data_IF_588805861162
#
_entry.id   IF_588805861162
#
_cell.length_a   1.000
_cell.length_b   1.000
_cell.length_c   1.000
_cell.angle_alpha   90.00
_cell.angle_beta   90.00
_cell.angle_gamma   90.00
#
_symmetry.space_group_name_H-M   'P 1'
#
loop_
_entity.id
_entity.type
_entity.pdbx_description
1 polymer ?
#
# COMPACT_ATOMS: atom_id res chain seq x y z
N UNK A 1 -45.63 61.80 30.53
CA UNK A 1 -45.45 60.57 30.69
C UNK A 1 -45.20 59.95 28.78
N UNK A 2 -43.70 59.76 28.94
CA UNK A 2 -43.15 59.67 27.53
C UNK A 2 -42.66 57.92 27.76
N UNK A 3 -43.44 57.24 26.68
CA UNK A 3 -43.04 55.86 26.47
C UNK A 3 -41.92 55.46 25.89
N UNK A 4 -40.81 54.46 26.36
CA UNK A 4 -39.79 55.03 25.10
C UNK A 4 -39.78 53.12 24.68
N UNK A 5 -39.95 52.96 23.68
CA UNK A 5 -39.97 51.64 22.72
C UNK A 5 -38.03 51.52 22.65
N UNK A 6 -37.74 50.25 23.76
CA UNK A 6 -36.91 49.46 23.06
C UNK A 6 -36.75 48.89 21.96
N UNK A 7 -35.80 48.92 21.04
CA UNK A 7 -35.59 47.56 19.80
C UNK A 7 -34.68 46.70 20.33
N UNK A 8 -35.73 45.81 20.37
CA UNK A 8 -34.02 44.63 20.38
C UNK A 8 -33.55 44.38 18.98
N UNK A 9 -32.22 44.44 19.28
CA UNK A 9 -31.59 44.12 17.60
C UNK A 9 -31.07 42.79 18.10
N UNK A 10 -31.32 41.78 17.32
CA UNK A 10 -30.81 40.20 16.96
C UNK A 10 -29.68 40.49 16.17
N UNK A 11 -28.78 39.75 16.48
CA UNK A 11 -27.60 39.22 15.98
C UNK A 11 -27.33 38.02 15.45
N UNK A 12 -27.24 38.20 14.20
CA UNK A 12 -27.27 36.95 13.75
C UNK A 12 -25.83 36.65 13.62
N UNK A 13 -25.57 34.89 14.15
CA UNK A 13 -24.24 34.86 14.07
C UNK A 13 -23.59 33.69 12.75
N UNK A 14 -23.10 34.29 11.97
CA UNK A 14 -22.45 33.48 11.22
C UNK A 14 -21.49 32.45 11.81
N UNK A 15 -22.05 31.20 11.51
CA UNK A 15 -21.03 29.84 11.96
C UNK A 15 -20.24 29.56 10.78
N UNK A 16 -19.24 30.11 10.93
CA UNK A 16 -18.28 29.80 9.71
C UNK A 16 -17.64 28.32 10.42
N UNK A 17 -18.03 27.33 9.46
CA UNK A 17 -17.51 25.95 9.33
C UNK A 17 -15.94 26.12 9.11
N UNK A 18 -15.96 25.88 9.97
CA UNK A 18 -14.23 24.93 10.14
C UNK A 18 -14.23 24.19 9.38
N UNK A 19 -13.83 24.09 8.19
CA UNK A 19 -13.50 22.84 7.27
C UNK A 19 -12.05 22.13 8.10
N UNK A 20 -12.51 21.13 9.04
CA UNK A 20 -11.39 19.79 9.32
C UNK A 20 -10.49 19.51 8.42
N UNK A 21 -9.68 20.59 8.80
CA UNK A 21 -8.16 20.29 8.12
C UNK A 21 -7.60 18.91 8.47
N UNK A 22 -7.80 17.94 7.80
CA UNK A 22 -6.78 16.78 8.07
C UNK A 22 -5.24 16.61 8.48
N UNK A 23 -5.06 17.12 9.33
CA UNK A 23 -3.81 17.69 10.19
C UNK A 23 -2.99 16.09 10.41
N UNK A 24 -2.16 15.88 9.32
CA UNK A 24 -1.16 15.09 8.69
C UNK A 24 -0.12 14.96 9.89
N UNK A 25 -0.14 14.04 10.98
CA UNK A 25 0.99 13.61 11.84
C UNK A 25 2.26 14.06 10.93
N UNK A 26 3.18 15.16 11.30
CA UNK A 26 4.62 14.80 10.72
C UNK A 26 5.53 14.44 11.51
N UNK A 27 6.11 13.00 11.23
CA UNK A 27 6.56 11.92 12.40
C UNK A 27 5.33 10.67 12.63
N UNK A 28 4.91 10.56 12.03
CA UNK A 28 3.42 9.38 12.44
C UNK A 28 4.36 8.17 12.81
N UNK A 29 3.66 7.28 13.55
CA UNK A 29 3.99 5.83 13.85
C UNK A 29 3.75 5.54 12.14
N UNK A 30 4.50 4.24 12.26
CA UNK A 30 4.11 3.38 10.98
C UNK A 30 2.52 2.61 11.03
N UNK A 31 2.07 2.78 10.27
CA UNK A 31 1.05 1.58 9.89
C UNK A 31 1.09 0.62 10.04
N UNK A 32 0.97 -0.37 10.48
CA UNK A 32 1.16 -2.26 10.56
C UNK A 32 0.06 -2.86 10.05
N UNK A 33 -0.30 -3.85 8.83
CA UNK A 33 -1.74 -4.43 8.85
C UNK A 33 -1.00 -5.80 8.59
N UNK A 34 -1.08 -6.70 9.59
CA UNK A 34 -1.21 -8.23 9.98
C UNK A 34 -2.28 -8.46 8.97
N UNK A 35 -2.04 -9.21 8.10
CA UNK A 35 -3.15 -10.05 7.36
C UNK A 35 -3.89 -11.51 7.81
N UNK A 36 -4.07 -11.06 9.24
CA UNK A 36 -4.76 -12.50 9.93
C UNK A 36 -6.00 -12.03 10.02
N UNK A 37 -7.01 -11.70 9.47
CA UNK A 37 -8.20 -11.00 9.71
C UNK A 37 -8.88 -10.83 7.76
N UNK A 38 -10.01 -11.70 7.69
CA UNK A 38 -10.70 -11.21 6.46
C UNK A 38 -12.07 -10.09 6.46
N UNK A 39 -12.04 -9.36 7.43
CA UNK A 39 -13.38 -8.79 7.75
C UNK A 39 -12.51 -7.13 8.43
N UNK A 40 -11.34 -7.25 8.76
CA UNK A 40 -10.94 -6.12 9.46
C UNK A 40 -9.41 -6.57 9.68
N UNK A 41 -8.61 -4.94 8.43
CA UNK A 41 -7.26 -4.95 8.43
C UNK A 41 -6.91 -3.68 8.76
N UNK A 42 -6.01 -3.52 10.11
CA UNK A 42 -5.65 -1.99 10.29
C UNK A 42 -7.17 -1.11 10.96
N UNK A 43 -8.16 -1.53 11.35
CA UNK A 43 -8.76 -1.28 11.75
C UNK A 43 -9.60 -0.81 10.77
N UNK A 44 -9.99 -1.20 9.65
CA UNK A 44 -10.33 -0.72 8.47
C UNK A 44 -11.67 -2.16 7.82
N UNK A 45 -12.66 -1.79 7.61
CA UNK A 45 -13.62 -2.96 6.89
C UNK A 45 -12.86 -3.81 5.39
N UNK A 46 -12.64 -4.66 5.32
CA UNK A 46 -12.29 -5.72 4.27
C UNK A 46 -13.78 -6.04 3.02
N UNK A 47 -13.51 -5.43 1.65
CA UNK A 47 -13.93 -5.81 0.70
C UNK A 47 -13.75 -7.49 0.19
N UNK A 48 -13.91 -8.55 0.08
CA UNK A 48 -12.98 -9.73 0.29
C UNK A 48 -14.11 -9.72 -1.55
N UNK A 49 -13.11 -9.83 -2.16
CA UNK A 49 -13.30 -10.53 -3.73
C UNK A 49 -12.97 -12.26 -3.62
N UNK A 50 -13.16 -13.52 -4.21
CA UNK A 50 -13.24 -14.68 -4.53
C UNK A 50 -13.31 -15.66 -3.02
N UNK A 51 -12.62 -15.84 -2.87
CA UNK A 51 -12.05 -16.80 -1.61
C UNK A 51 -11.40 -17.56 -0.98
N UNK A 52 -10.44 -16.02 -0.66
CA UNK A 52 -8.64 -15.87 0.12
C UNK A 52 -9.08 -16.78 1.07
N UNK A 53 -8.10 -17.78 1.57
CA UNK A 53 -8.17 -18.21 2.91
C UNK A 53 -7.31 -17.77 3.86
N UNK A 54 -7.62 -17.46 5.31
CA UNK A 54 -6.60 -17.57 6.17
C UNK A 54 -5.76 -18.96 6.72
N UNK A 55 -4.19 -18.74 6.27
CA UNK A 55 -3.75 -20.07 6.59
C UNK A 55 -2.56 -19.61 7.66
N UNK A 56 -1.87 -20.93 8.77
CA UNK A 56 -0.90 -20.70 9.24
C UNK A 56 0.33 -20.56 8.41
N UNK A 57 1.38 -19.53 8.61
CA UNK A 57 2.60 -19.47 8.48
C UNK A 57 3.58 -19.25 9.65
N UNK A 58 4.10 -20.55 10.09
CA UNK A 58 4.85 -20.06 10.96
C UNK A 58 3.60 -20.10 12.28
N UNK A 59 4.54 -19.39 13.04
CA UNK A 59 3.29 -18.76 14.51
C UNK A 59 2.67 -18.12 14.41
N UNK A 60 2.84 -17.23 12.90
CA UNK A 60 1.42 -16.03 12.46
C UNK A 60 0.75 -16.66 11.41
N UNK A 61 -0.08 -15.75 11.50
CA UNK A 61 -1.34 -15.58 10.10
C UNK A 61 -1.06 -14.81 8.80
N UNK A 62 -1.57 -15.56 7.56
CA UNK A 62 -1.41 -14.86 6.31
C UNK A 62 -2.53 -15.45 5.61
N UNK A 63 -2.72 -14.55 4.86
CA UNK A 63 -3.84 -14.46 3.37
C UNK A 63 -3.39 -15.23 2.61
N UNK A 64 -4.16 -16.21 2.02
CA UNK A 64 -3.53 -17.11 0.72
C UNK A 64 -4.38 -16.97 -0.30
N UNK A 65 -3.96 -16.29 -1.54
CA UNK A 65 -4.62 -15.74 -2.98
C UNK A 65 -4.32 -17.24 -4.26
N UNK A 66 -5.36 -17.61 -4.66
CA UNK A 66 -5.41 -18.00 -5.60
C UNK A 66 -4.57 -17.56 -7.48
N UNK A 67 -4.29 -16.85 -7.11
CA UNK A 67 -4.18 -16.21 -8.83
C UNK A 67 -4.75 -16.05 -9.34
N UNK A 68 -6.23 -16.24 -9.20
CA UNK A 68 -6.88 -16.08 -10.77
C UNK A 68 -8.46 -14.99 -9.79
N UNK A 69 -9.08 -15.46 -8.61
CA UNK A 69 -10.23 -14.38 -8.17
C UNK A 69 -10.06 -14.41 -6.92
N UNK A 70 -8.82 -13.98 -6.08
CA UNK A 70 -8.90 -13.91 -4.60
C UNK A 70 -8.43 -12.50 -4.81
N UNK A 71 -8.99 -11.43 -3.78
CA UNK A 71 -8.79 -10.04 -3.96
C UNK A 71 -9.29 -9.61 -2.42
N UNK A 72 -8.59 -8.66 -1.96
CA UNK A 72 -9.29 -7.95 -0.51
C UNK A 72 -9.26 -6.26 -0.99
N UNK A 73 -9.79 -5.78 -0.24
CA UNK A 73 -10.13 -4.13 -1.03
C UNK A 73 -10.19 -3.37 0.92
N UNK A 74 -9.91 -2.47 0.59
CA UNK A 74 -9.90 -0.92 1.50
C UNK A 74 -9.89 0.26 1.33
N UNK A 75 -11.17 0.32 1.58
CA UNK A 75 -11.11 2.31 1.48
C UNK A 75 -10.76 3.28 1.98
N UNK A 76 -9.22 2.58 2.32
CA UNK A 76 -8.26 3.53 2.21
C UNK A 76 -7.10 3.65 1.62
N UNK A 77 -6.14 4.92 1.84
CA UNK A 77 -4.87 5.03 0.64
C UNK A 77 -4.17 5.59 1.97
N UNK A 78 -3.20 4.54 2.57
CA UNK A 78 -2.48 4.94 3.30
C UNK A 78 -1.27 5.56 3.30
N UNK A 79 -1.16 6.16 2.06
CA UNK A 79 -0.29 6.75 1.27
C UNK A 79 -0.19 8.87 1.58
N UNK A 80 -2.10 8.60 1.76
CA UNK A 80 -2.89 10.07 1.69
C UNK A 80 -1.65 11.32 2.54
N UNK A 81 -1.59 12.32 1.55
CA UNK A 81 -0.61 13.74 2.40
C UNK A 81 0.88 13.27 2.55
N UNK A 82 1.03 11.95 2.35
CA UNK A 82 2.66 11.29 2.74
C UNK A 82 3.46 12.16 1.30
N UNK A 83 4.69 12.48 1.97
CA UNK A 83 5.48 13.29 1.21
C UNK A 83 7.00 12.14 0.48
N UNK A 84 6.91 11.35 1.80
CA UNK A 84 7.62 10.53 1.68
C UNK A 84 7.70 9.33 2.30
N UNK A 85 7.98 8.19 2.15
CA UNK A 85 7.26 6.24 2.65
C UNK A 85 8.44 5.35 2.15
N UNK A 86 8.04 4.68 3.10
CA UNK A 86 8.62 2.94 2.76
C UNK A 86 6.91 2.14 2.94
N UNK A 87 6.54 1.10 1.85
CA UNK A 87 5.66 0.42 1.73
C UNK A 87 6.40 -1.09 1.70
N UNK A 88 6.12 -1.87 2.98
CA UNK A 88 6.71 -3.10 3.05
C UNK A 88 5.75 -4.35 3.24
N UNK A 89 6.02 -5.34 2.38
CA UNK A 89 5.25 -6.69 2.24
C UNK A 89 5.58 -7.62 2.74
N UNK A 90 5.37 -8.44 3.45
CA UNK A 90 5.72 -10.16 3.85
C UNK A 90 4.83 -11.08 3.17
N UNK A 91 6.17 -11.54 2.19
CA UNK A 91 5.01 -12.71 1.01
C UNK A 91 5.58 -13.97 0.85
N UNK A 92 5.20 -14.35 0.33
CA UNK A 92 5.51 -15.95 0.30
C UNK A 92 4.70 -16.08 -1.26
N UNK A 93 5.72 -16.02 -2.59
CA UNK A 93 5.06 -16.26 -3.97
C UNK A 93 4.87 -17.76 -4.03
N UNK A 94 4.23 -18.16 -4.86
CA UNK A 94 4.17 -19.67 -5.52
C UNK A 94 4.74 -19.46 -6.47
N UNK A 95 5.27 -20.54 -7.14
CA UNK A 95 6.08 -20.90 -8.27
C UNK A 95 4.96 -21.17 -9.43
N UNK A 96 3.79 -21.57 -9.86
CA UNK A 96 3.12 -21.64 -10.78
C UNK A 96 1.69 -20.63 -10.60
N UNK A 97 2.17 -19.25 -10.50
CA UNK A 97 1.26 -18.05 -10.63
C UNK A 97 1.50 -17.72 -11.67
N UNK A 98 0.52 -16.91 -12.20
CA UNK A 98 0.63 -15.75 -13.54
C UNK A 98 1.97 -15.50 -13.75
N UNK A 99 2.05 -14.76 -14.95
CA UNK A 99 3.65 -13.94 -14.91
C UNK A 99 3.43 -12.96 -14.37
N UNK A 100 2.75 -12.00 -14.82
CA UNK A 100 2.38 -10.92 -14.00
C UNK A 100 1.38 -11.01 -12.44
N UNK A 101 1.54 -10.25 -11.84
CA UNK A 101 1.05 -10.42 -10.35
C UNK A 101 1.30 -8.80 -9.46
N UNK A 102 -0.04 -8.28 -8.87
CA UNK A 102 0.31 -7.38 -8.61
C UNK A 102 -0.55 -7.57 -6.90
N UNK A 103 0.10 -7.40 -6.03
CA UNK A 103 0.10 -8.25 -4.57
C UNK A 103 -0.29 -6.83 -3.81
N UNK A 104 0.01 -5.76 -4.04
CA UNK A 104 -0.20 -4.73 -3.67
C UNK A 104 -0.23 -3.15 -4.82
N UNK A 105 -1.64 -2.28 -4.57
CA UNK A 105 -1.71 -1.81 -5.04
C UNK A 105 -2.83 -0.41 -4.44
N UNK A 106 -2.17 0.63 -4.32
CA UNK A 106 -3.02 2.12 -3.47
C UNK A 106 -3.12 2.77 -4.36
N UNK A 107 -3.96 3.21 -4.70
CA UNK A 107 -4.38 4.34 -5.75
C UNK A 107 -5.48 5.34 -5.42
N UNK A 108 -4.80 6.38 -5.69
CA UNK A 108 -5.84 7.66 -5.27
C UNK A 108 -7.27 7.87 -5.85
N UNK A 109 -8.26 8.23 -4.98
CA UNK A 109 -9.74 8.19 -5.72
C UNK A 109 -9.74 9.07 -6.94
N UNK A 110 -10.73 8.79 -7.93
CA UNK A 110 -10.60 9.77 -9.06
C UNK A 110 -9.71 10.13 -10.18
N UNK A 111 -8.72 9.45 -9.83
CA UNK A 111 -7.03 9.77 -10.76
C UNK A 111 -6.16 8.56 -10.97
N UNK A 112 -4.97 8.59 -11.88
CA UNK A 112 -4.43 7.47 -12.23
C UNK A 112 -3.51 7.33 -11.29
N UNK A 113 -2.91 8.54 -10.30
CA UNK A 113 -2.25 8.57 -9.28
C UNK A 113 -1.64 7.15 -8.27
N UNK A 114 -0.67 6.33 -8.49
CA UNK A 114 -1.19 5.18 -7.61
C UNK A 114 0.72 4.98 -7.24
N UNK A 115 0.29 3.74 -6.37
CA UNK A 115 1.54 2.83 -6.02
C UNK A 115 1.50 1.34 -6.07
N UNK A 116 2.43 0.95 -6.72
CA UNK A 116 1.89 -0.82 -7.00
C UNK A 116 3.54 -1.30 -6.09
N UNK A 117 2.93 -2.61 -5.86
CA UNK A 117 3.96 -3.60 -5.33
C UNK A 117 3.67 -4.73 -6.34
N UNK A 118 4.55 -5.21 -7.19
CA UNK A 118 4.28 -6.55 -8.34
C UNK A 118 5.78 -7.44 -8.37
N UNK A 119 5.06 -8.47 -8.97
CA UNK A 119 6.47 -9.49 -9.23
C UNK A 119 5.95 -9.71 -10.85
N UNK A 120 7.04 -10.33 -11.64
CA UNK A 120 7.53 -11.16 -12.56
C UNK A 120 7.61 -12.31 -12.50
N UNK A 121 6.75 -13.35 -12.90
CA UNK A 121 7.40 -14.80 -12.99
C UNK A 121 8.08 -14.76 -14.28
N UNK A 122 9.14 -15.40 -14.17
CA UNK A 122 10.23 -15.75 -14.96
C UNK A 122 10.11 -17.02 -15.42
N UNK A 123 10.26 -17.84 -16.81
CA UNK A 123 9.96 -18.92 -17.66
C UNK A 123 10.72 -19.84 -16.66
N UNK A 124 12.01 -19.79 -15.38
CA UNK A 124 12.25 -20.73 -15.09
C UNK A 124 11.56 -21.17 -13.48
N UNK A 125 10.72 -20.23 -13.40
CA UNK A 125 9.62 -20.70 -12.53
C UNK A 125 10.08 -19.56 -10.72
N UNK A 126 11.21 -18.38 -11.13
CA UNK A 126 11.46 -17.78 -10.21
C UNK A 126 10.64 -16.66 -10.79
N UNK A 127 11.23 -15.14 -9.44
CA UNK A 127 10.81 -14.18 -9.76
C UNK A 127 11.47 -12.90 -9.55
N UNK A 128 11.38 -12.06 -10.30
CA UNK A 128 11.97 -10.66 -10.17
C UNK A 128 10.71 -9.60 -9.43
N UNK A 129 11.23 -8.42 -8.68
CA UNK A 129 10.32 -7.79 -8.28
C UNK A 129 10.21 -6.90 -8.90
N UNK A 130 8.64 -5.86 -9.28
CA UNK A 130 8.45 -5.04 -10.17
C UNK A 130 7.75 -3.86 -9.31
N UNK A 131 8.00 -3.04 -9.38
CA UNK A 131 7.36 -1.69 -8.72
C UNK A 131 6.80 -0.52 -9.41
N UNK A 132 6.13 0.08 -9.15
CA UNK A 132 5.26 1.51 -9.96
C UNK A 132 5.00 2.63 -9.44
N UNK A 133 5.51 3.02 -9.29
CA UNK A 133 5.13 5.44 -8.80
C UNK A 133 4.30 5.78 -10.23
N UNK A 134 2.73 6.39 -9.82
CA UNK A 134 2.58 7.48 -10.56
C UNK A 134 2.22 8.37 -9.86
N UNK A 135 2.21 10.08 -10.65
CA UNK A 135 1.92 11.09 -10.17
C UNK A 135 1.43 11.58 -11.42
N UNK A 136 0.26 12.12 -11.65
CA UNK A 136 0.03 13.21 -12.93
C UNK A 136 0.38 12.35 -14.21
N UNK A 137 0.89 12.92 -14.99
CA UNK A 137 1.65 12.59 -16.19
C UNK A 137 3.17 11.60 -16.16
N UNK A 138 3.83 11.64 -14.74
CA UNK A 138 5.14 10.89 -14.43
C UNK A 138 4.42 9.65 -14.05
N UNK A 139 5.35 8.59 -14.20
CA UNK A 139 5.31 7.69 -13.94
C UNK A 139 6.92 6.80 -13.87
N UNK A 140 7.41 5.83 -13.04
CA UNK A 140 8.16 5.32 -12.92
C UNK A 140 8.26 3.81 -12.33
N UNK A 141 8.82 2.93 -13.54
CA UNK A 141 8.84 1.61 -13.22
C UNK A 141 9.95 1.02 -13.24
N UNK A 142 10.41 0.28 -11.57
CA UNK A 142 11.60 -0.36 -11.19
C UNK A 142 11.10 -1.73 -11.85
N UNK A 143 12.34 -2.43 -12.21
CA UNK A 143 12.07 -3.90 -12.53
C UNK A 143 13.77 -4.31 -12.96
N UNK A 144 14.68 -5.23 -12.50
CA UNK A 144 15.64 -5.58 -12.51
C UNK A 144 14.91 -7.46 -12.96
N UNK A 145 15.00 -7.57 -14.26
CA UNK A 145 15.06 -9.52 -14.27
C UNK A 145 16.41 -10.17 -14.00
N UNK A 146 17.37 -9.66 -14.01
CA UNK A 146 18.68 -10.19 -13.34
C UNK A 146 18.62 -10.42 -11.81
N UNK A 147 17.94 -10.04 -11.16
CA UNK A 147 17.80 -10.20 -9.45
C UNK A 147 16.57 -11.10 -9.58
N UNK A 148 17.02 -12.66 -10.05
CA UNK A 148 16.03 -13.39 -9.57
C UNK A 148 15.78 -14.19 -8.43
N UNK A 149 14.63 -14.36 -7.90
CA UNK A 149 14.44 -15.15 -6.65
C UNK A 149 13.97 -16.85 -6.64
N UNK A 150 14.07 -17.66 -5.69
CA UNK A 150 12.86 -18.66 -5.91
C UNK A 150 11.88 -18.20 -5.11
N UNK A 151 10.77 -19.32 -5.94
CA UNK A 151 9.52 -19.08 -5.28
C UNK A 151 9.17 -20.03 -4.42
N UNK A 152 8.42 -19.78 -3.48
CA UNK A 152 7.27 -20.97 -2.73
C UNK A 152 8.65 -20.61 -1.30
N UNK A 153 9.34 -19.76 -0.85
CA UNK A 153 9.47 -19.06 -0.04
C UNK A 153 9.17 -17.95 0.30
N UNK A 154 9.24 -17.63 2.01
CA UNK A 154 9.16 -16.19 3.04
C UNK A 154 10.27 -14.88 2.01
N UNK A 155 9.57 -13.90 1.83
CA UNK A 155 10.38 -12.79 1.52
C UNK A 155 9.70 -11.36 2.22
N UNK A 156 10.60 -10.50 2.40
CA UNK A 156 10.44 -9.13 2.78
C UNK A 156 10.54 -8.31 1.63
N UNK A 157 9.36 -7.62 1.07
CA UNK A 157 9.91 -6.36 -0.21
C UNK A 157 9.40 -5.17 0.22
N UNK A 158 10.66 -4.27 -0.04
CA UNK A 158 10.10 -2.26 0.22
C UNK A 158 10.57 -1.95 -0.95
N UNK A 159 9.42 -0.68 -0.83
CA UNK A 159 9.80 0.42 -1.86
C UNK A 159 9.48 1.35 -1.01
N UNK A 160 10.86 2.06 -1.43
CA UNK A 160 10.87 3.80 -0.67
C UNK A 160 11.42 4.31 -1.32
N UNK A 161 10.51 5.79 -1.11
CA UNK A 161 10.68 7.31 -1.81
C UNK A 161 11.01 8.17 -0.93
N UNK A 162 11.92 9.32 -1.03
CA UNK A 162 12.49 9.87 -0.31
C UNK A 162 12.50 11.71 -0.39
N UNK A 163 11.33 11.74 -1.67
CA UNK A 163 10.72 12.71 -2.21
C UNK A 163 11.55 13.21 -3.49
N UNK A 164 12.45 12.17 -4.02
CA UNK A 164 12.80 12.25 -5.65
C UNK A 164 13.18 10.90 -5.89
N UNK A 165 13.95 10.14 -4.66
CA UNK A 165 14.19 8.74 -5.63
C UNK A 165 13.44 7.60 -5.01
N UNK A 166 12.81 6.97 -6.17
CA UNK A 166 12.24 5.56 -5.51
C UNK A 166 13.12 4.44 -5.68
N UNK A 167 13.22 3.83 -4.76
CA UNK A 167 14.04 2.62 -4.79
C UNK A 167 13.48 1.03 -4.57
N UNK A 168 13.39 0.27 -4.62
CA UNK A 168 13.05 -1.12 -3.89
C UNK A 168 14.09 -2.58 -3.48
N UNK A 169 13.42 -2.95 -3.03
CA UNK A 169 14.22 -3.89 -1.84
C UNK A 169 13.90 -5.61 -2.12
N UNK A 170 14.63 -6.17 -1.71
CA UNK A 170 13.97 -8.18 -1.70
C UNK A 170 15.14 -7.94 -0.56
N UNK A 171 15.01 -8.78 0.79
CA UNK A 171 15.26 -9.39 2.35
C UNK A 171 16.48 -7.96 2.48
N UNK A 172 16.10 -6.68 1.91
CA UNK A 172 17.22 -5.66 2.63
C UNK A 172 18.23 -5.36 1.64
N UNK A 173 18.09 -5.78 0.55
CA UNK A 173 18.97 -5.58 -0.67
C UNK A 173 18.52 -4.73 -1.67
N UNK A 174 19.06 -3.80 -1.99
CA UNK A 174 18.73 -2.98 -3.26
C UNK A 174 18.82 -3.20 -4.37
N UNK A 175 17.97 -3.64 -4.87
CA UNK A 175 17.97 -4.28 -6.48
C UNK A 175 17.44 -3.30 -7.48
N UNK A 176 17.29 -1.88 -7.70
CA UNK A 176 16.72 -0.94 -8.57
C UNK A 176 16.70 0.36 -7.52
N UNK A 177 16.86 1.41 -8.51
CA UNK A 177 16.37 3.15 -8.06
C UNK A 177 16.24 4.00 -9.27
N UNK A 178 15.99 5.01 -9.25
CA UNK A 178 15.47 5.74 -9.96
C UNK A 178 14.37 6.85 -9.60
N UNK A 179 15.00 8.14 -10.28
CA UNK A 179 14.14 9.93 -9.64
C UNK A 179 12.53 9.73 -10.52
N UNK A 180 12.06 10.09 -9.36
CA UNK A 180 10.79 10.55 -10.53
C UNK A 180 9.92 11.78 -9.35
N UNK A 181 8.99 11.87 -10.16
CA UNK A 181 8.31 13.23 -9.45
C UNK A 181 6.98 12.26 -8.87
N UNK A 182 6.84 12.42 -7.32
CA UNK A 182 5.46 11.66 -6.80
C UNK A 182 5.13 12.90 -5.78
N UNK A 183 3.81 13.36 -5.82
CA UNK A 183 3.95 14.27 -4.79
C UNK A 183 2.73 12.92 -3.77
N UNK A 184 2.09 14.01 -2.61
CA UNK A 184 0.82 13.47 -2.19
C UNK A 184 -0.12 12.76 -2.49
N UNK A 185 -0.30 11.83 -2.55
CA UNK A 185 -1.78 11.46 -2.35
C UNK A 185 -2.83 12.24 -2.35
N UNK A 186 -4.03 11.69 -2.75
CA UNK A 186 -5.34 12.24 -1.94
C UNK A 186 -5.98 11.35 -1.13
N UNK A 187 -7.53 11.08 -0.60
CA UNK A 187 -7.85 9.92 -0.19
C UNK A 187 -8.30 8.94 -1.31
N UNK A 188 -8.47 7.35 -0.95
CA UNK A 188 -8.14 6.71 -2.25
C UNK A 188 -8.34 5.09 -1.53
N UNK A 189 -8.45 4.16 -2.16
CA UNK A 189 -8.55 2.42 -2.06
C UNK A 189 -7.07 2.24 -2.25
N UNK A 190 -6.92 0.49 -1.24
CA UNK A 190 -5.90 -0.09 -1.54
C UNK A 190 -6.66 -1.73 -2.01
N UNK A 191 -5.72 -2.14 -2.48
CA UNK A 191 -6.19 -3.55 -2.84
C UNK A 191 -4.96 -4.62 -2.58
N UNK A 192 -5.17 -5.70 -2.04
CA UNK A 192 -4.50 -6.51 -1.54
C UNK A 192 -4.61 -8.12 -2.60
N UNK A 193 -3.78 -8.65 -3.01
CA UNK A 193 -3.57 -10.37 -4.62
C UNK A 193 -4.35 -9.74 -5.40
N UNK A 194 -4.45 -8.61 -5.61
CA UNK A 194 -5.08 -7.76 -7.09
C UNK A 194 -5.29 -6.74 -7.51
N UNK A 195 -5.42 -6.50 -8.57
CA UNK A 195 -4.53 -4.87 -9.24
C UNK A 195 -6.30 -4.74 -9.18
N UNK A 196 -6.44 -3.27 -8.57
CA UNK A 196 -8.14 -2.60 -8.30
C UNK A 196 -9.17 -2.83 -9.89
N UNK A 197 -8.64 -2.97 -10.83
CA UNK A 197 -9.12 -3.27 -11.96
C UNK A 197 -9.67 -5.07 -12.24
N UNK A 198 -9.33 -5.93 -11.47
CA UNK A 198 -9.74 -7.27 -11.55
C UNK A 198 -8.49 -8.00 -12.41
N UNK A 199 -7.56 -6.90 -12.32
CA UNK A 199 -6.26 -8.51 -13.53
C UNK A 199 -5.07 -8.18 -12.70
N UNK A 200 -4.42 -9.35 -13.31
CA UNK A 200 -2.88 -9.78 -12.28
C UNK A 200 -3.16 -10.17 -11.21
N UNK A 201 -3.91 -11.23 -10.93
CA UNK A 201 -4.25 -11.98 -9.59
C UNK A 201 -2.67 -12.04 -8.73
N UNK A 202 -2.40 -11.90 -7.76
CA UNK A 202 -1.15 -12.82 -6.80
C UNK A 202 -1.95 -13.96 -6.53
N UNK A 203 -1.12 -15.00 -6.92
CA UNK A 203 -0.58 -16.34 -5.99
C UNK A 203 0.42 -16.71 -5.09
N UNK A 204 -0.27 -16.85 -4.01
CA UNK A 204 0.54 -17.40 -3.13
C UNK A 204 -0.15 -16.65 -1.73
N UNK A 205 0.91 -16.22 -0.83
CA UNK A 205 0.42 -16.10 1.08
C UNK A 205 1.09 -14.37 0.94
N UNK A 206 0.33 -13.66 1.47
CA UNK A 206 0.76 -12.31 2.59
C UNK A 206 0.46 -12.34 3.45
N UNK A 207 1.77 -12.11 4.62
CA UNK A 207 1.24 -12.15 6.16
C UNK A 207 1.41 -10.52 6.80
N UNK A 208 1.97 -9.78 6.11
CA UNK A 208 1.67 -8.67 6.72
C UNK A 208 2.28 -7.46 5.47
N UNK A 209 1.86 -6.11 5.92
CA UNK A 209 2.50 -4.32 5.18
C UNK A 209 2.70 -4.09 6.02
N UNK A 210 3.48 -3.13 5.82
CA UNK A 210 4.05 -1.96 6.71
C UNK A 210 4.05 -1.09 5.84
N UNK A 211 3.32 0.71 6.34
CA UNK A 211 3.36 1.88 5.45
C UNK A 211 4.34 2.47 6.33
N UNK A 212 5.65 3.27 6.42
CA UNK A 212 6.22 4.02 7.57
C UNK A 212 6.14 5.34 6.30
N UNK A 213 6.17 6.60 7.52
CA UNK A 213 6.22 7.86 6.50
C UNK A 213 7.61 8.60 6.66
N UNK A 214 8.27 7.60 6.37
CA UNK A 214 9.87 8.14 6.20
C UNK A 214 10.19 7.12 4.76
N UNK A 215 11.49 7.10 4.05
CA UNK A 215 11.70 6.39 3.20
C UNK A 215 13.53 6.40 4.20
N UNK A 216 13.21 4.34 5.08
CA UNK A 216 13.48 3.88 5.59
C UNK A 216 15.25 3.22 5.17
N UNK A 217 16.49 4.00 5.56
CA UNK A 217 17.53 2.92 5.29
C UNK A 217 17.12 1.04 5.17
N UNK A 218 17.80 1.05 4.42
CA UNK A 218 17.93 -0.49 4.38
C UNK A 218 18.13 -1.29 5.64
N UNK A 219 18.99 -0.99 6.72
CA UNK A 219 19.02 -1.85 8.36
C UNK A 219 18.13 -1.24 9.03
N UNK A 220 16.77 -0.49 8.35
CA UNK A 220 15.53 -0.60 9.22
C UNK A 220 14.28 -1.28 8.57
N UNK A 221 14.78 -1.65 7.71
CA UNK A 221 13.84 -2.51 6.60
C UNK A 221 13.09 -3.77 6.91
N UNK A 222 12.07 -4.52 6.87
CA UNK A 222 11.41 -5.78 7.77
C UNK A 222 12.80 -7.00 7.10
N UNK A 223 12.99 -7.83 7.54
CA UNK A 223 13.70 -9.07 7.61
C UNK A 223 12.33 -10.08 6.97
N UNK A 224 12.69 -10.99 6.37
CA UNK A 224 11.72 -12.25 6.20
C UNK A 224 11.63 -13.29 6.89
N UNK A 225 10.59 -13.67 7.22
CA UNK A 225 10.74 -15.06 8.71
C UNK A 225 11.76 -15.87 8.42
N UNK A 226 12.32 -16.28 8.92
CA UNK A 226 13.29 -17.06 9.53
C UNK A 226 12.47 -18.50 9.72
N UNK A 227 12.39 -19.74 8.70
CA UNK A 227 12.06 -20.88 8.84
C UNK A 227 13.38 -21.83 9.56
#
# INVERSE_FOLDING_TARGET
MIAGRVVAAVLLAAGAGAGQGVTVPRGGSAIVWPLDDLKIIGGHPVTVVGSPRLVKAGETAAVEFNGSTDGLFLDVNPLAGLERFTIEVIFLPAADGPEEQRFLHIEEAGSANRALIELRRLPDGSWCLDTYLRHGDEGLTLIDRSAAHPAGRWYAVALTYDGKTMAHYVNGVREAAGDVRFGPLGAGRTSIGVRQNLVSWFKGQIGLIRITPESLPPARLLAAPVR
#
